data_IF_467913174140
#
_entry.id   IF_467913174140
#
_cell.length_a   1.000
_cell.length_b   1.000
_cell.length_c   1.000
_cell.angle_alpha   90.00
_cell.angle_beta   90.00
_cell.angle_gamma   90.00
#
_symmetry.space_group_name_H-M   'P 1'
#
loop_
_entity.id
_entity.type
_entity.pdbx_description
1 polymer ?
#
# COMPACT_ATOMS: atom_id res chain seq x y z
N UNK A 1 16.76 10.99 13.67
CA UNK A 1 14.85 11.88 13.01
C UNK A 1 14.21 10.75 12.28
N UNK A 2 12.79 11.06 13.13
CA UNK A 2 11.82 10.02 12.39
C UNK A 2 11.26 10.77 11.02
N UNK A 3 10.47 10.04 10.27
CA UNK A 3 10.04 10.61 9.04
C UNK A 3 8.01 10.84 9.49
N UNK A 4 7.73 11.79 9.53
CA UNK A 4 6.06 11.87 9.30
C UNK A 4 5.31 11.16 8.62
N UNK A 5 4.90 10.42 8.86
CA UNK A 5 3.68 9.66 8.04
C UNK A 5 2.69 9.89 8.50
N UNK A 6 1.67 9.78 7.46
CA UNK A 6 0.46 9.79 7.42
C UNK A 6 -0.19 8.25 6.94
N UNK A 7 -0.70 8.09 8.47
CA UNK A 7 -1.13 6.57 8.35
C UNK A 7 -2.52 6.26 9.30
N UNK A 8 -3.54 5.67 9.06
CA UNK A 8 -4.47 5.00 9.74
C UNK A 8 -4.46 3.50 9.48
N UNK A 9 -4.39 2.64 10.85
CA UNK A 9 -4.44 1.28 11.18
C UNK A 9 -5.20 0.15 9.91
N UNK A 10 -6.56 1.15 9.95
CA UNK A 10 -7.69 0.17 9.19
C UNK A 10 -6.98 0.48 7.34
N UNK A 11 -6.39 1.63 7.09
CA UNK A 11 -5.53 1.92 5.71
C UNK A 11 -4.76 0.69 5.05
N UNK A 12 -5.02 -0.61 4.38
CA UNK A 12 -4.25 -0.98 3.71
C UNK A 12 -3.01 -1.09 3.27
N UNK A 13 -3.03 0.45 2.42
CA UNK A 13 -2.04 0.33 2.08
C UNK A 13 -0.67 1.00 2.66
N UNK A 14 -1.45 1.83 3.61
CA UNK A 14 -0.72 2.37 5.13
C UNK A 14 0.28 0.94 5.79
N UNK A 15 -0.41 -0.41 5.85
CA UNK A 15 -0.07 -1.34 6.71
C UNK A 15 0.89 -2.17 5.50
N UNK A 16 0.80 -2.12 4.27
CA UNK A 16 2.11 -2.61 3.09
C UNK A 16 3.17 -1.89 3.47
N UNK A 17 2.99 -0.45 3.61
CA UNK A 17 4.29 0.46 3.89
C UNK A 17 4.89 -0.13 5.62
N UNK A 18 4.27 -0.36 6.51
CA UNK A 18 4.35 -0.75 7.96
C UNK A 18 4.95 -2.07 7.66
N UNK A 19 4.41 -3.42 7.02
CA UNK A 19 5.38 -4.54 6.77
C UNK A 19 6.24 -4.51 6.13
N UNK A 20 6.72 -3.67 4.99
CA UNK A 20 7.95 -3.40 4.63
C UNK A 20 8.84 -3.11 5.41
N UNK A 21 8.30 -1.82 5.92
CA UNK A 21 9.39 -1.55 7.26
C UNK A 21 10.00 -2.78 7.91
N UNK A 22 9.13 -3.11 8.95
CA UNK A 22 9.42 -4.12 9.65
C UNK A 22 10.16 -5.10 8.96
N UNK A 23 9.95 -5.74 8.04
CA UNK A 23 10.57 -6.45 7.26
C UNK A 23 12.29 -6.05 6.75
N UNK A 24 12.73 -5.09 7.03
CA UNK A 24 13.81 -4.20 6.98
C UNK A 24 14.59 -3.70 7.93
N UNK A 25 13.77 -4.35 8.96
CA UNK A 25 13.91 -3.55 10.69
C UNK A 25 14.12 -2.36 10.79
N UNK A 26 13.05 -1.41 9.82
CA UNK A 26 12.92 -0.18 10.41
C UNK A 26 11.36 0.05 11.01
N UNK A 27 11.13 -0.40 11.76
CA UNK A 27 9.89 -0.22 12.31
C UNK A 27 9.86 0.87 13.04
N UNK A 28 11.00 1.86 13.74
CA UNK A 28 11.15 2.92 13.97
C UNK A 28 11.84 4.38 13.77
N UNK A 29 11.41 4.14 12.19
CA UNK A 29 11.92 5.17 11.36
C UNK A 29 10.56 6.14 11.58
N UNK A 30 9.55 6.00 12.13
CA UNK A 30 8.09 6.39 11.63
C UNK A 30 7.98 7.62 12.48
N UNK A 31 7.09 8.90 12.49
CA UNK A 31 6.43 9.31 13.12
C UNK A 31 4.67 9.39 12.97
N UNK A 32 4.00 9.24 13.36
CA UNK A 32 3.16 8.83 12.98
C UNK A 32 1.43 10.26 12.93
N UNK A 33 1.01 10.38 12.04
CA UNK A 33 0.57 11.30 12.02
C UNK A 33 -1.25 10.78 11.26
N UNK A 34 -2.56 10.89 12.37
CA UNK A 34 -3.48 10.69 12.34
C UNK A 34 -4.18 11.53 11.00
N UNK A 35 -4.31 11.28 9.94
CA UNK A 35 -5.53 12.19 8.84
C UNK A 35 -6.84 12.61 9.08
N UNK A 36 -7.32 11.97 10.33
CA UNK A 36 -8.92 12.25 10.69
C UNK A 36 -8.55 12.95 12.08
N UNK A 37 -7.24 13.76 12.60
CA UNK A 37 -7.01 15.20 13.15
C UNK A 37 -7.27 16.08 12.58
N UNK A 38 -7.61 17.40 13.10
CA UNK A 38 -7.71 18.70 12.40
C UNK A 38 -6.86 18.85 11.76
N UNK A 39 -5.69 19.18 12.79
CA UNK A 39 -4.19 19.48 12.29
C UNK A 39 -3.72 18.08 11.02
N UNK A 40 -3.72 16.90 11.27
CA UNK A 40 -3.88 16.01 10.18
C UNK A 40 -4.26 15.76 8.70
N UNK A 41 -5.67 16.67 9.03
CA UNK A 41 -6.27 17.31 7.15
C UNK A 41 -5.79 18.04 6.63
N UNK A 42 -5.64 18.85 7.67
CA UNK A 42 -5.10 20.53 7.23
C UNK A 42 -3.38 20.09 6.40
N UNK A 43 -2.28 19.39 7.72
CA UNK A 43 -0.87 19.46 6.62
C UNK A 43 -1.12 18.30 5.59
N UNK A 44 -1.87 16.75 5.66
CA UNK A 44 -2.14 16.30 5.19
C UNK A 44 -2.37 17.07 3.16
N UNK A 45 -2.99 17.57 3.21
CA UNK A 45 -3.47 18.33 2.23
C UNK A 45 -2.10 19.19 1.34
N UNK A 46 -1.90 19.93 2.32
CA UNK A 46 -0.31 20.78 1.84
C UNK A 46 1.00 19.43 1.70
N UNK A 47 0.91 17.86 2.03
CA UNK A 47 1.76 17.49 1.85
C UNK A 47 1.33 15.88 0.09
N UNK A 48 0.12 16.19 0.42
CA UNK A 48 -0.16 15.26 -0.84
C UNK A 48 -1.36 15.79 -1.33
N UNK A 49 -1.64 16.84 -2.40
CA UNK A 49 -2.66 17.35 -2.94
C UNK A 49 -3.94 16.78 -3.38
N UNK A 50 -3.90 14.99 -3.20
CA UNK A 50 -4.49 14.22 -3.69
C UNK A 50 -5.76 13.74 -2.30
N UNK A 51 -4.85 14.67 -0.85
CA UNK A 51 -5.43 14.27 0.19
C UNK A 51 -6.19 12.58 0.49
N UNK A 52 -4.68 11.89 0.20
CA UNK A 52 -4.71 10.20 0.56
C UNK A 52 -3.64 9.85 1.36
N UNK A 53 -3.86 9.19 2.15
CA UNK A 53 -2.92 8.28 3.08
C UNK A 53 -2.73 6.94 2.06
N UNK A 54 -1.55 6.08 2.24
CA UNK A 54 -0.36 6.94 3.46
C UNK A 54 0.46 7.96 2.25
N UNK A 55 0.72 9.14 2.65
CA UNK A 55 1.84 9.93 2.71
C UNK A 55 3.43 9.77 3.19
N UNK A 56 3.94 10.08 3.22
CA UNK A 56 5.71 10.15 4.08
C UNK A 56 6.34 11.46 3.65
N UNK A 57 6.50 11.98 4.53
CA UNK A 57 7.69 13.33 4.18
C UNK A 57 9.09 12.98 4.79
N UNK A 58 9.80 13.34 3.57
CA UNK A 58 10.74 12.34 3.55
C UNK A 58 12.12 13.96 3.92
N UNK A 59 11.60 15.21 3.62
CA UNK A 59 12.20 16.43 4.05
C UNK A 59 11.13 17.52 3.97
N UNK A 60 11.94 18.71 4.53
CA UNK A 60 10.76 19.65 4.60
C UNK A 60 10.57 20.01 3.54
N UNK A 61 9.12 20.41 3.11
CA UNK A 61 8.83 20.71 1.85
C UNK A 61 8.35 19.51 0.86
N UNK A 62 8.98 18.36 1.23
CA UNK A 62 9.26 16.91 0.04
C UNK A 62 8.50 15.61 0.95
N UNK A 63 6.81 15.15 0.32
CA UNK A 63 6.18 14.12 0.64
C UNK A 63 6.38 13.49 -0.78
N UNK A 64 6.24 12.07 -0.39
CA UNK A 64 6.27 10.84 -1.65
C UNK A 64 4.78 10.60 -1.00
N UNK A 65 4.09 9.92 -2.05
CA UNK A 65 2.92 8.85 -2.46
C UNK A 65 3.08 8.49 -3.58
N UNK A 66 2.14 7.53 -4.18
CA UNK A 66 1.64 6.73 -2.70
C UNK A 66 2.27 5.34 -2.04
N UNK A 67 1.66 4.30 -1.63
CA UNK A 67 2.37 3.35 -0.91
C UNK A 67 3.38 2.57 -1.57
N UNK A 68 3.12 2.70 -3.06
CA UNK A 68 4.18 2.39 -3.67
C UNK A 68 5.58 2.70 -3.87
N UNK A 69 5.66 4.02 -4.32
CA UNK A 69 6.49 4.96 -3.99
C UNK A 69 7.20 4.96 -2.62
N UNK A 70 6.28 5.20 -1.45
CA UNK A 70 6.86 4.68 -0.29
C UNK A 70 7.73 3.83 0.26
N UNK A 71 6.97 2.60 -0.41
CA UNK A 71 7.58 1.02 -0.20
C UNK A 71 8.90 1.15 -0.77
N UNK A 72 8.99 1.58 -2.08
CA UNK A 72 10.52 1.66 -2.73
C UNK A 72 11.24 2.93 -1.90
N UNK A 73 11.04 3.76 -1.57
CA UNK A 73 11.82 4.71 -1.11
C UNK A 73 12.05 4.23 0.44
N UNK A 74 11.44 3.08 1.74
CA UNK A 74 11.68 2.29 2.73
C UNK A 74 12.63 1.35 2.20
N UNK A 75 12.18 0.24 0.85
CA UNK A 75 13.72 -0.17 0.34
C UNK A 75 14.83 0.00 0.06
N UNK A 76 15.11 1.36 -0.39
CA UNK A 76 16.54 1.76 -0.20
C UNK A 76 16.89 2.10 0.94
N UNK A 77 16.26 2.33 2.19
CA UNK A 77 16.68 2.72 3.32
C UNK A 77 17.45 1.43 4.14
N UNK A 78 17.26 0.07 3.46
CA UNK A 78 17.35 -0.84 4.00
C UNK A 78 19.07 -1.06 4.63
N UNK A 79 19.80 -1.88 5.38
CA UNK A 79 20.94 -2.00 5.47
C UNK A 79 21.53 -3.19 5.33
N UNK A 80 21.23 -4.24 6.14
CA UNK A 80 21.68 -6.18 6.04
C UNK A 80 20.42 -7.03 5.52
N UNK A 81 19.13 -6.24 4.78
CA UNK A 81 18.33 -7.07 4.55
C UNK A 81 18.65 -7.38 2.57
N UNK A 82 17.82 -8.44 2.32
CA UNK A 82 17.82 -8.19 0.75
C UNK A 82 16.92 -7.07 0.05
N UNK A 83 16.99 -6.68 -0.94
CA UNK A 83 16.13 -6.04 -1.30
C UNK A 83 14.61 -6.46 -2.07
N UNK A 84 13.47 -6.14 -1.79
CA UNK A 84 12.51 -6.28 -2.08
C UNK A 84 11.95 -6.31 -3.62
N UNK A 85 12.70 -5.36 -4.60
CA UNK A 85 12.87 -4.89 -6.02
C UNK A 85 14.49 -5.52 -5.96
N UNK A 86 13.73 -6.20 -6.94
CA UNK A 86 15.08 -7.34 -7.94
C UNK A 86 16.17 -5.58 -8.60
N UNK A 87 17.30 -5.94 -8.68
CA UNK A 87 17.83 -4.03 -9.56
C UNK A 87 16.85 -4.07 -10.91
N UNK A 88 16.98 -5.18 -11.87
CA UNK A 88 16.62 -5.37 -13.13
C UNK A 88 16.35 -6.63 -13.66
N UNK A 89 16.10 -6.52 -15.11
CA UNK A 89 15.50 -7.78 -15.37
C UNK A 89 13.58 -8.30 -15.58
N UNK A 90 13.72 -9.85 -15.82
CA UNK A 90 12.44 -10.22 -15.71
C UNK A 90 11.91 -9.95 -14.26
N UNK A 91 13.33 -10.39 -13.21
CA UNK A 91 12.72 -10.71 -11.49
C UNK A 91 12.16 -9.16 -11.28
N UNK A 92 12.61 -7.86 -11.66
CA UNK A 92 11.98 -7.04 -11.71
C UNK A 92 10.52 -6.44 -12.21
N UNK A 93 10.35 -6.76 -13.11
CA UNK A 93 9.16 -7.14 -13.66
C UNK A 93 7.91 -7.77 -13.04
N UNK A 94 8.46 -9.23 -12.45
CA UNK A 94 7.80 -10.19 -11.81
C UNK A 94 7.35 -9.31 -10.70
N UNK A 95 7.97 -8.73 -9.79
CA UNK A 95 8.48 -8.19 -8.55
C UNK A 95 6.81 -7.19 -8.53
N UNK A 96 6.71 -6.40 -9.79
CA UNK A 96 6.05 -5.10 -9.87
C UNK A 96 4.84 -5.52 -10.15
N UNK A 97 5.12 -6.50 -11.11
CA UNK A 97 3.82 -7.07 -11.23
C UNK A 97 2.83 -7.58 -10.29
N UNK A 98 3.62 -8.56 -9.57
CA UNK A 98 3.05 -8.60 -8.09
C UNK A 98 2.51 -7.67 -7.08
N UNK A 99 2.77 -6.95 -7.16
CA UNK A 99 2.68 -5.26 -6.60
C UNK A 99 1.50 -4.86 -6.87
N UNK A 100 1.73 -5.08 -8.11
CA UNK A 100 0.17 -4.01 -8.67
C UNK A 100 -0.78 -4.76 -8.79
N UNK A 101 -0.95 -6.24 -9.06
CA UNK A 101 -1.84 -7.56 -8.88
C UNK A 101 -2.27 -6.97 -7.14
N UNK A 102 -1.80 -7.16 -6.29
CA UNK A 102 -1.74 -6.98 -4.89
C UNK A 102 -2.66 -5.75 -4.18
N UNK A 103 -1.94 -4.28 -5.13
CA UNK A 103 -2.92 -3.28 -4.78
C UNK A 103 -4.00 -3.14 -5.71
N UNK A 104 -4.28 -3.70 -7.02
CA UNK A 104 -5.44 -3.85 -7.49
C UNK A 104 -6.67 -4.62 -6.50
N UNK A 105 -6.18 -5.92 -6.17
CA UNK A 105 -6.87 -6.03 -5.23
C UNK A 105 -7.55 -5.19 -4.49
N UNK A 106 -6.68 -4.58 -3.47
CA UNK A 106 -6.72 -3.75 -2.22
C UNK A 106 -7.88 -2.59 -2.79
N UNK A 107 -8.05 -2.29 -4.16
CA UNK A 107 -8.82 -1.06 -4.67
C UNK A 107 -10.74 -1.89 -4.89
N UNK A 108 -10.11 -3.35 -5.34
CA UNK A 108 -11.69 -3.52 -5.83
C UNK A 108 -12.12 -4.45 -4.59
N UNK A 109 -11.12 -4.44 -3.51
CA UNK A 109 -11.87 -5.21 -1.66
C UNK A 109 -12.47 -3.76 -1.54
N UNK A 110 -11.70 -2.50 -1.45
CA UNK A 110 -12.41 -0.79 -0.70
C UNK A 110 -13.26 -0.74 -1.70
N UNK A 111 -13.07 -0.57 -2.74
CA UNK A 111 -14.88 -0.52 -3.48
C UNK A 111 -15.85 -1.55 -2.91
N UNK A 112 -15.69 -2.35 -3.06
CA UNK A 112 -16.66 -3.64 -2.67
C UNK A 112 -17.28 -3.28 -0.99
N UNK A 113 -16.27 -2.72 -0.62
CA UNK A 113 -16.61 -2.39 0.77
C UNK A 113 -17.60 -0.91 1.03
N UNK A 114 -17.13 -0.22 0.09
CA UNK A 114 -17.68 1.18 0.21
C UNK A 114 -18.98 1.44 -0.37
N UNK A 115 -19.52 -0.07 -1.67
CA UNK A 115 -20.59 -0.49 -1.83
C UNK A 115 -21.48 -1.00 -1.00
N UNK A 116 -21.13 -1.46 0.01
CA UNK A 116 -21.61 -2.16 1.24
C UNK A 116 -22.25 -1.54 2.58
N UNK A 117 -20.92 -0.10 2.26
CA UNK A 117 -21.45 1.05 3.27
C UNK A 117 -22.37 1.91 2.88
N UNK A 118 -23.22 1.90 1.63
CA UNK A 118 -23.97 2.74 1.05
C UNK A 118 -25.63 2.34 2.04
N UNK A 119 -26.59 3.36 1.78
CA UNK A 119 -27.64 3.08 2.16
C UNK A 119 -28.04 1.95 1.61
N UNK A 120 -29.41 0.99 1.88
CA UNK A 120 -29.55 -0.05 1.47
C UNK A 120 -30.09 -0.37 -0.32
N UNK A 121 -30.82 0.94 -0.08
CA UNK A 121 -31.59 1.31 -1.47
C UNK A 121 -30.54 2.27 -2.51
N UNK A 122 -29.39 2.27 -2.37
CA UNK A 122 -28.19 3.03 -3.44
C UNK A 122 -27.41 1.64 -3.19
N UNK A 123 -27.50 0.87 -3.00
CA UNK A 123 -26.29 -0.52 -2.99
C UNK A 123 -26.58 -1.17 -4.49
N UNK A 124 -25.96 -1.33 -5.10
CA UNK A 124 -25.74 -2.14 -6.27
C UNK A 124 -25.14 -3.42 -6.17
N UNK A 125 -25.61 -4.09 -6.13
CA UNK A 125 -25.32 -5.84 -6.07
C UNK A 125 -24.07 -6.16 -7.25
N UNK A 126 -24.86 -5.55 -8.61
CA UNK A 126 -23.91 -6.20 -9.73
C UNK A 126 -22.66 -5.40 -9.32
N UNK A 127 -22.34 -4.51 -9.03
CA UNK A 127 -21.20 -3.80 -8.80
C UNK A 127 -20.20 -4.58 -7.49
N UNK A 128 -20.95 -4.80 -6.81
CA UNK A 128 -19.95 -5.73 -5.50
C UNK A 128 -19.52 -6.64 -6.35
N UNK A 129 -20.61 -7.62 -6.82
CA UNK A 129 -20.30 -8.72 -8.05
C UNK A 129 -18.85 -9.02 -8.74
N UNK A 130 -19.16 -7.63 -9.14
CA UNK A 130 -18.02 -7.21 -9.95
C UNK A 130 -16.31 -6.65 -9.39
N UNK A 131 -16.76 -6.38 -8.02
CA UNK A 131 -15.49 -6.25 -7.29
C UNK A 131 -14.89 -7.57 -6.82
N UNK A 132 -15.62 -8.51 -6.02
CA UNK A 132 -15.45 -9.26 -5.54
C UNK A 132 -14.94 -10.17 -6.32
N UNK A 133 -15.34 -10.11 -7.72
CA UNK A 133 -15.27 -11.20 -8.97
C UNK A 133 -13.24 -10.45 -8.86
N UNK A 134 -13.33 -9.57 -9.24
CA UNK A 134 -11.59 -9.16 -9.50
C UNK A 134 -10.42 -9.80 -8.32
N UNK A 135 -11.27 -9.76 -7.13
CA UNK A 135 -10.18 -9.91 -5.64
C UNK A 135 -10.22 -11.46 -5.91
N UNK A 136 -11.09 -12.54 -6.44
CA UNK A 136 -11.05 -13.65 -6.65
C UNK A 136 -10.18 -14.27 -7.61
N UNK A 137 -10.16 -13.35 -8.68
CA UNK A 137 -9.62 -13.58 -9.59
C UNK A 137 -8.06 -13.41 -9.54
N UNK A 138 -7.60 -12.36 -9.17
CA UNK A 138 -6.44 -12.42 -8.41
C UNK A 138 -5.48 -13.05 -7.43
N UNK A 139 -6.53 -13.80 -6.56
CA UNK A 139 -5.94 -14.87 -5.34
C UNK A 139 -5.85 -15.86 -6.36
N UNK A 140 -6.88 -16.74 -7.03
CA UNK A 140 -6.35 -17.29 -8.58
C UNK A 140 -5.31 -17.57 -9.32
N UNK A 141 -4.84 -16.50 -9.67
CA UNK A 141 -3.68 -16.29 -10.29
C UNK A 141 -2.49 -16.15 -9.33
N UNK A 142 -2.69 -15.78 -8.05
CA UNK A 142 -1.30 -16.11 -7.29
C UNK A 142 -1.24 -17.25 -6.93
N UNK A 143 -2.30 -18.30 -6.56
CA UNK A 143 -1.92 -19.69 -6.64
C UNK A 143 -1.98 -20.04 -7.04
N UNK A 144 -2.00 -20.03 -8.64
CA UNK A 144 -1.87 -20.86 -9.93
C UNK A 144 0.03 -20.37 -10.03
N UNK A 145 0.91 -19.45 -9.50
CA UNK A 145 1.63 -18.93 -9.38
C UNK A 145 2.81 -19.23 -7.99
N UNK A 146 1.87 -20.33 -7.56
CA UNK A 146 2.89 -20.41 -6.19
C UNK A 146 4.28 -21.11 -6.13
N UNK A 147 3.92 -22.02 -7.22
CA UNK A 147 5.53 -23.02 -7.24
C UNK A 147 6.30 -21.93 -8.35
N UNK A 148 6.25 -20.74 -8.67
CA UNK A 148 7.17 -19.76 -9.01
C UNK A 148 7.67 -18.85 -8.02
N UNK A 149 6.42 -19.08 -6.63
CA UNK A 149 7.07 -17.92 -5.65
C UNK A 149 8.24 -18.67 -4.66
N UNK A 150 8.78 -19.72 -5.16
CA UNK A 150 9.24 -20.74 -4.35
C UNK A 150 10.76 -20.50 -4.59
N UNK A 151 11.59 -19.34 -3.15
CA UNK A 151 12.44 -18.92 -3.04
C UNK A 151 12.52 -18.27 -2.00
N UNK A 152 12.80 -17.91 -0.73
CA UNK A 152 12.74 -17.02 0.63
C UNK A 152 12.21 -15.83 0.09
N UNK A 153 11.08 -15.45 0.71
CA UNK A 153 10.42 -14.23 0.61
C UNK A 153 11.65 -13.41 1.16
N UNK A 154 12.44 -13.34 0.33
CA UNK A 154 13.61 -12.46 0.77
C UNK A 154 14.02 -11.25 -0.06
#
# INVERSE_FOLDING_TARGET
>A
MKLKMYHDSNCPYSRKVLIMASEHQLGDIFDFVSPFSKAGQETLVEDNPLAKMPALVVSPGFAIFDSRVICRYVDSLRKNTPSFYPAEGEALWRALRYESLGDGMLDSAIAARQELTRPKEHQMPERLEKQLAKVYAGLKCLERELDRLEGPLT
#
